data_IF_478822983323
#
_entry.id   IF_478822983323
#
_cell.length_a   1.000
_cell.length_b   1.000
_cell.length_c   1.000
_cell.angle_alpha   90.00
_cell.angle_beta   90.00
_cell.angle_gamma   90.00
#
_symmetry.space_group_name_H-M   'P 1'
#
loop_
_entity.id
_entity.type
_entity.pdbx_description
1 polymer ?
#
# COMPACT_ATOMS: atom_id res chain seq x y z
N UNK A 1 -17.70 45.44 26.09
CA UNK A 1 -16.06 44.69 25.97
C UNK A 1 -16.05 45.21 24.68
N UNK A 2 -15.05 46.11 24.27
CA UNK A 2 -14.74 46.94 23.32
C UNK A 2 -14.71 46.18 21.70
N UNK A 3 -15.04 46.17 20.49
CA UNK A 3 -15.68 46.14 19.43
C UNK A 3 -14.21 45.62 19.24
N UNK A 4 -12.90 46.23 19.19
CA UNK A 4 -11.57 46.31 18.39
C UNK A 4 -10.85 44.79 19.85
N UNK A 5 -11.50 44.28 21.01
CA UNK A 5 -11.17 43.46 21.59
C UNK A 5 -11.70 42.00 20.90
N UNK A 6 -13.14 42.76 21.14
CA UNK A 6 -14.08 41.21 19.88
C UNK A 6 -13.17 40.95 18.91
N UNK A 7 -12.47 41.57 17.72
CA UNK A 7 -11.62 41.49 16.66
C UNK A 7 -10.90 40.73 16.98
N UNK A 8 -9.92 41.12 18.09
CA UNK A 8 -8.41 40.53 18.08
C UNK A 8 -8.62 39.10 18.73
N UNK A 9 -9.76 38.36 19.69
CA UNK A 9 -9.81 37.21 19.61
C UNK A 9 -10.54 36.64 18.83
N UNK A 10 -10.93 36.90 18.10
CA UNK A 10 -12.16 36.69 16.87
C UNK A 10 -11.06 35.97 16.04
N UNK A 11 -9.66 36.76 15.79
CA UNK A 11 -8.54 36.64 14.63
C UNK A 11 -7.42 35.36 15.42
N UNK A 12 -7.38 35.30 16.71
CA UNK A 12 -6.61 34.76 17.46
C UNK A 12 -7.33 33.39 17.14
N UNK A 13 -8.37 33.22 17.52
CA UNK A 13 -9.49 32.19 17.49
C UNK A 13 -9.06 31.25 16.05
N UNK A 14 -9.43 32.07 15.07
CA UNK A 14 -9.31 31.76 13.93
C UNK A 14 -7.72 31.22 13.50
N UNK A 15 -6.77 31.90 13.79
CA UNK A 15 -5.34 31.28 13.62
C UNK A 15 -5.36 30.44 14.54
N UNK A 16 -5.54 29.86 15.73
CA UNK A 16 -5.06 28.67 16.45
C UNK A 16 -6.29 27.45 15.27
N UNK A 17 -7.38 27.65 14.72
CA UNK A 17 -7.94 26.80 14.07
C UNK A 17 -7.18 26.45 13.04
N UNK A 18 -6.42 27.31 12.35
CA UNK A 18 -6.02 26.90 10.82
C UNK A 18 -4.80 26.44 11.26
N UNK A 19 -3.86 26.44 12.54
CA UNK A 19 -2.70 26.05 13.13
C UNK A 19 -2.86 24.31 13.40
N UNK A 20 -3.92 24.50 14.27
CA UNK A 20 -4.91 23.24 14.38
C UNK A 20 -5.12 22.28 13.66
N UNK A 21 -5.94 22.55 12.32
CA UNK A 21 -5.99 21.83 11.48
C UNK A 21 -4.86 21.20 10.60
N UNK A 22 -3.76 22.41 10.43
CA UNK A 22 -2.39 22.32 10.12
C UNK A 22 -1.98 21.19 10.83
N UNK A 23 -1.66 21.32 11.91
CA UNK A 23 -0.90 20.27 12.41
C UNK A 23 -1.26 18.82 12.62
N UNK A 24 -2.71 19.25 12.35
CA UNK A 24 -3.32 17.78 12.36
C UNK A 24 -3.56 16.62 10.94
N UNK A 25 -3.24 17.96 9.59
CA UNK A 25 -3.04 17.59 8.67
C UNK A 25 -1.97 16.50 8.46
N UNK A 26 -1.04 17.54 8.81
CA UNK A 26 0.66 17.20 8.66
C UNK A 26 0.55 16.42 9.36
N UNK A 27 0.52 15.44 10.80
CA UNK A 27 0.21 14.11 11.50
C UNK A 27 -0.16 12.94 10.63
N UNK A 28 -1.14 13.37 9.73
CA UNK A 28 -1.92 12.33 8.92
C UNK A 28 -1.01 11.59 8.10
N UNK A 29 -0.40 13.00 7.07
CA UNK A 29 0.45 12.45 6.39
C UNK A 29 2.35 12.29 6.86
N UNK A 30 2.28 12.62 8.20
CA UNK A 30 3.61 12.36 8.15
C UNK A 30 3.79 11.14 8.69
N UNK A 31 2.69 10.18 9.26
CA UNK A 31 2.76 8.55 9.84
C UNK A 31 2.13 7.79 8.88
N UNK A 32 2.20 7.95 7.37
CA UNK A 32 1.78 7.12 6.53
C UNK A 32 2.26 5.81 6.63
N UNK A 33 1.99 4.38 6.42
CA UNK A 33 2.71 3.45 6.84
C UNK A 33 3.49 3.19 5.28
N UNK A 34 4.81 2.42 6.29
CA UNK A 34 5.63 1.89 4.61
C UNK A 34 6.61 3.14 4.43
N UNK A 35 7.75 2.61 3.78
CA UNK A 35 8.74 3.72 3.01
C UNK A 35 7.71 4.14 1.78
N UNK A 36 8.67 4.89 1.02
CA UNK A 36 8.70 5.42 -0.15
C UNK A 36 9.60 4.56 -1.04
N UNK A 37 9.19 4.17 -2.03
CA UNK A 37 9.92 3.84 -3.38
C UNK A 37 9.78 4.32 -4.83
N UNK A 38 10.89 4.79 -5.68
CA UNK A 38 10.95 5.79 -6.15
C UNK A 38 10.20 5.30 -7.55
N UNK A 39 9.30 6.12 -8.32
CA UNK A 39 8.56 5.28 -8.97
C UNK A 39 9.47 5.17 -10.81
N UNK A 40 9.54 4.48 -10.56
CA UNK A 40 9.78 3.43 -12.22
C UNK A 40 9.40 3.17 -13.74
N UNK A 41 8.15 4.45 -13.10
CA UNK A 41 7.11 4.06 -14.45
C UNK A 41 6.10 3.29 -15.13
N UNK A 42 5.41 2.72 -15.84
CA UNK A 42 4.51 1.90 -15.87
C UNK A 42 3.86 1.06 -17.54
N UNK A 43 5.11 1.11 -18.23
CA UNK A 43 5.18 0.85 -19.59
C UNK A 43 4.53 -0.78 -19.53
N UNK A 44 3.76 -1.10 -20.12
CA UNK A 44 3.21 -2.44 -20.60
C UNK A 44 4.06 -3.04 -21.76
N UNK A 45 5.03 -4.25 -21.02
CA UNK A 45 5.82 -4.70 -21.91
C UNK A 45 5.72 -6.53 -22.05
N UNK A 46 5.96 -7.24 -22.57
CA UNK A 46 6.17 -9.11 -22.87
C UNK A 46 7.16 -8.88 -21.50
N UNK A 47 7.11 -10.00 -20.79
CA UNK A 47 7.97 -10.65 -19.20
C UNK A 47 9.33 -10.94 -19.69
N UNK A 48 9.68 -11.17 -20.86
CA UNK A 48 10.80 -11.36 -21.94
C UNK A 48 12.11 -9.66 -21.83
N UNK A 49 11.13 -8.65 -21.83
CA UNK A 49 11.88 -7.49 -21.75
C UNK A 49 11.44 -7.11 -20.18
N UNK A 50 10.51 -7.25 -19.58
CA UNK A 50 10.59 -6.89 -18.31
C UNK A 50 12.08 -7.85 -17.33
N UNK A 51 12.06 -9.09 -17.69
CA UNK A 51 13.62 -9.65 -17.17
C UNK A 51 14.85 -8.88 -17.12
N UNK A 52 14.65 -7.74 -18.46
CA UNK A 52 16.00 -6.99 -18.61
C UNK A 52 16.13 -5.75 -17.42
N UNK A 53 14.73 -5.73 -17.25
CA UNK A 53 14.85 -4.33 -16.35
C UNK A 53 15.09 -4.52 -14.50
N UNK A 54 15.87 -3.82 -14.20
CA UNK A 54 16.44 -3.46 -12.11
C UNK A 54 15.23 -2.96 -11.54
N UNK A 55 14.47 -3.36 -10.54
CA UNK A 55 13.40 -2.92 -10.10
C UNK A 55 14.07 -2.37 -8.90
N UNK A 56 13.64 -1.91 -8.23
CA UNK A 56 14.83 -0.68 -7.22
C UNK A 56 13.62 -1.17 -5.66
N UNK A 57 12.88 -2.47 -5.95
CA UNK A 57 12.12 -2.71 -4.67
C UNK A 57 12.20 -4.26 -4.95
N UNK A 58 12.39 -4.68 -3.82
CA UNK A 58 11.15 -6.61 -3.80
C UNK A 58 10.60 -6.77 -2.97
N UNK A 59 9.07 -7.01 -3.09
CA UNK A 59 8.85 -6.94 -4.48
C UNK A 59 8.24 -5.72 -5.01
N UNK A 60 8.43 -5.65 -6.54
CA UNK A 60 8.64 -4.40 -7.03
C UNK A 60 7.16 -3.90 -7.19
N UNK A 61 7.35 -2.54 -6.81
CA UNK A 61 6.13 -1.77 -6.40
C UNK A 61 5.45 -0.49 -7.67
N UNK A 62 6.66 -0.75 -8.69
CA UNK A 62 6.37 0.03 -9.99
C UNK A 62 7.11 -0.89 -10.96
N UNK A 63 7.48 0.20 -12.32
CA UNK A 63 8.01 -0.08 -13.24
C UNK A 63 7.62 -1.10 -14.48
N UNK A 64 7.98 -1.35 -15.84
CA UNK A 64 7.60 -2.00 -16.53
C UNK A 64 6.86 -3.66 -16.44
N UNK A 65 5.93 -3.66 -16.94
CA UNK A 65 5.13 -5.00 -16.36
C UNK A 65 4.24 -5.50 -17.13
N UNK A 66 3.10 -6.42 -17.20
CA UNK A 66 1.89 -7.20 -17.93
C UNK A 66 1.51 -6.42 -18.30
N UNK A 67 0.60 -6.73 -19.40
CA UNK A 67 -1.02 -6.16 -19.59
C UNK A 67 -2.05 -6.56 -18.74
N UNK A 68 -1.99 -8.55 -18.65
CA UNK A 68 -2.45 -8.67 -17.30
C UNK A 68 -2.59 -8.21 -16.15
N UNK A 69 -3.37 -8.37 -14.90
CA UNK A 69 -3.38 -8.14 -14.14
C UNK A 69 -4.04 -8.95 -12.84
N UNK A 70 -3.28 -9.47 -11.65
CA UNK A 70 -4.28 -10.60 -10.72
C UNK A 70 -5.36 -9.70 -9.85
N UNK A 71 -6.74 -10.35 -10.35
CA UNK A 71 -7.57 -10.19 -9.59
C UNK A 71 -7.52 -10.31 -8.40
N UNK A 72 -8.25 -9.53 -7.12
CA UNK A 72 -8.84 -10.00 -5.94
C UNK A 72 -9.05 -10.88 -5.25
N UNK A 73 -8.41 -11.48 -4.27
CA UNK A 73 -8.19 -12.92 -4.23
C UNK A 73 -6.80 -13.54 -3.36
N UNK A 74 -7.20 -14.83 -2.70
CA UNK A 74 -6.16 -15.40 -1.81
C UNK A 74 -5.58 -16.51 -2.73
N UNK A 75 -4.22 -16.53 -2.51
CA UNK A 75 -4.02 -17.73 -3.89
C UNK A 75 -2.18 -18.47 -2.62
N UNK A 76 -2.57 -19.37 -3.16
CA UNK A 76 -1.75 -20.49 -2.51
C UNK A 76 -0.41 -20.59 -3.04
N UNK A 77 -0.34 -20.16 -4.14
CA UNK A 77 1.01 -20.07 -5.22
C UNK A 77 1.66 -18.84 -5.45
N UNK A 78 2.89 -18.41 -5.67
CA UNK A 78 3.20 -17.32 -6.18
C UNK A 78 2.63 -16.93 -7.30
N UNK A 79 2.64 -15.81 -7.16
CA UNK A 79 1.75 -15.04 -8.82
C UNK A 79 2.79 -14.57 -9.15
N UNK A 80 2.25 -14.08 -11.05
CA UNK A 80 3.46 -13.45 -11.57
C UNK A 80 3.89 -11.99 -10.93
N UNK A 81 4.74 -11.51 -10.80
CA UNK A 81 5.15 -10.20 -10.44
C UNK A 81 4.93 -9.51 -11.51
N UNK A 82 5.18 -9.64 -13.06
CA UNK A 82 4.51 -8.32 -13.19
C UNK A 82 3.34 -7.81 -13.63
N UNK A 83 2.08 -9.15 -13.29
CA UNK A 83 0.71 -9.15 -13.09
C UNK A 83 0.67 -8.36 -11.64
N UNK A 84 1.26 -8.45 -10.59
CA UNK A 84 1.21 -8.11 -9.27
C UNK A 84 1.32 -6.78 -9.33
N UNK A 85 2.21 -6.09 -10.29
CA UNK A 85 2.77 -4.89 -10.71
C UNK A 85 1.65 -4.23 -11.47
N UNK A 86 0.81 -4.48 -12.13
CA UNK A 86 -0.34 -3.97 -13.06
C UNK A 86 -1.28 -3.80 -12.30
N UNK A 87 -1.90 -4.72 -10.95
CA UNK A 87 -2.45 -4.83 -9.89
C UNK A 87 -2.37 -3.60 -9.08
N UNK A 88 -1.29 -3.20 -8.40
CA UNK A 88 -0.51 -2.16 -7.85
C UNK A 88 -0.88 -0.66 -8.82
N UNK A 89 -0.44 -0.81 -10.49
CA UNK A 89 -1.30 0.36 -10.95
C UNK A 89 -2.49 0.22 -10.98
N UNK A 90 -3.67 -0.64 -10.35
CA UNK A 90 -5.21 -0.16 -10.82
C UNK A 90 -5.22 -0.10 -9.25
N UNK A 91 -4.57 0.42 -7.92
CA UNK A 91 -4.39 0.63 -6.80
C UNK A 91 -4.85 -0.59 -6.27
N UNK A 92 -4.00 -1.67 -6.23
CA UNK A 92 -4.52 -3.06 -5.44
C UNK A 92 -2.99 -2.76 -4.29
N UNK A 93 -3.68 -3.44 -3.02
CA UNK A 93 -2.54 -3.96 -2.17
C UNK A 93 -2.48 -5.75 -2.15
N UNK A 94 -1.21 -5.88 -2.49
CA UNK A 94 -0.64 -6.95 -2.48
C UNK A 94 0.50 -7.75 -1.09
N UNK A 95 -0.70 -8.48 -0.44
CA UNK A 95 -0.61 -9.00 0.77
C UNK A 95 0.50 -10.44 0.60
N UNK A 96 1.58 -10.12 0.76
CA UNK A 96 3.02 -10.99 0.18
C UNK A 96 3.53 -11.43 1.18
N UNK A 97 3.71 -12.96 1.43
CA UNK A 97 3.53 -14.09 2.82
C UNK A 97 4.63 -14.98 2.42
N UNK A 98 5.83 -15.50 3.41
CA UNK A 98 6.59 -16.45 3.12
C UNK A 98 6.39 -17.42 4.18
N UNK A 99 5.67 -18.29 4.00
CA UNK A 99 5.59 -19.86 4.69
C UNK A 99 7.19 -20.84 4.80
N UNK A 100 8.18 -20.28 4.37
CA UNK A 100 9.60 -20.60 4.82
C UNK A 100 9.98 -19.92 6.26
N UNK A 101 9.64 -18.86 6.29
CA UNK A 101 10.05 -17.95 7.73
C UNK A 101 8.92 -17.89 8.62
N UNK A 102 7.86 -18.89 8.62
CA UNK A 102 6.44 -18.83 9.70
C UNK A 102 5.65 -19.72 9.03
N UNK A 103 5.07 -20.70 10.31
CA UNK A 103 4.70 -21.72 9.87
C UNK A 103 3.19 -21.90 8.94
N UNK A 104 2.66 -22.51 8.60
CA UNK A 104 1.49 -22.61 7.31
C UNK A 104 0.86 -21.37 8.30
N UNK A 105 0.06 -20.96 9.11
CA UNK A 105 -1.40 -20.41 10.25
C UNK A 105 -0.94 -19.12 9.46
N UNK A 106 0.59 -18.27 9.00
CA UNK A 106 0.35 -17.21 8.63
C UNK A 106 -0.70 -16.87 7.68
N UNK A 107 -0.19 -17.92 6.38
CA UNK A 107 -1.43 -17.95 5.18
C UNK A 107 -3.16 -17.70 6.01
N UNK A 108 -3.11 -18.40 6.75
CA UNK A 108 -4.91 -18.63 7.29
C UNK A 108 -5.30 -16.86 8.07
N UNK A 109 -4.43 -16.43 8.72
CA UNK A 109 -4.66 -15.09 9.27
C UNK A 109 -4.97 -14.28 8.07
N UNK A 110 -3.73 -14.21 7.23
CA UNK A 110 -4.07 -13.46 5.76
C UNK A 110 -4.85 -13.30 5.06
N UNK A 111 -5.15 -14.27 5.30
CA UNK A 111 -6.58 -14.55 4.25
C UNK A 111 -7.73 -14.21 5.60
N UNK A 112 -8.07 -14.40 6.67
CA UNK A 112 -9.44 -14.24 7.26
C UNK A 112 -9.37 -12.46 7.34
N UNK A 113 -7.74 -11.56 7.68
CA UNK A 113 -7.39 -10.27 7.31
C UNK A 113 -7.91 -9.93 6.07
N UNK A 114 -7.52 -10.32 4.80
CA UNK A 114 -8.25 -10.08 3.88
C UNK A 114 -9.88 -9.95 3.65
N UNK A 115 -10.05 -11.68 3.90
CA UNK A 115 -12.21 -11.31 4.60
C UNK A 115 -12.46 -10.10 5.10
N UNK A 116 -12.04 -10.01 6.19
CA UNK A 116 -12.00 -8.94 7.24
C UNK A 116 -12.08 -7.38 6.32
N UNK A 117 -11.40 -7.04 5.61
CA UNK A 117 -10.65 -6.00 5.01
C UNK A 117 -12.00 -5.59 3.57
N UNK A 118 -12.39 -7.16 3.30
CA UNK A 118 -13.45 -6.97 2.46
C UNK A 118 -13.68 -7.44 1.02
N UNK A 119 -11.91 -7.83 0.50
CA UNK A 119 -11.11 -8.13 -0.36
C UNK A 119 -10.82 -7.77 -1.46
N UNK A 120 -11.19 -6.18 -1.38
CA UNK A 120 -12.00 -5.45 -3.09
C UNK A 120 -10.27 -5.12 -2.97
N UNK A 121 -9.58 -5.18 -4.38
CA UNK A 121 -8.72 -4.64 -4.48
C UNK A 121 -7.47 -5.28 -3.41
N UNK A 122 -7.67 -6.87 -2.97
CA UNK A 122 -6.42 -6.95 -1.96
C UNK A 122 -6.22 -8.33 -2.70
N UNK A 123 -4.76 -8.92 -2.86
CA UNK A 123 -4.54 -10.11 -3.45
C UNK A 123 -3.84 -10.75 -1.84
N UNK A 124 -3.75 -11.58 -1.69
CA UNK A 124 -2.67 -12.71 -0.45
C UNK A 124 -2.43 -13.12 -1.34
N UNK A 125 -1.22 -13.49 -1.34
CA UNK A 125 -0.19 -14.48 -2.32
C UNK A 125 0.99 -15.03 -1.64
N UNK A 126 1.34 -15.97 -1.52
CA UNK A 126 2.66 -16.52 -1.26
C UNK A 126 4.03 -16.14 -1.57
N UNK A 127 5.26 -15.58 -1.57
CA UNK A 127 5.91 -15.62 -1.56
C UNK A 127 7.43 -16.02 -1.07
N UNK A 128 8.00 -17.06 -1.95
CA UNK A 128 9.50 -17.22 -0.43
C UNK A 128 10.76 -16.69 -0.58
N UNK A 129 10.70 -15.59 -1.59
CA UNK A 129 11.55 -14.64 -1.98
C UNK A 129 11.64 -13.38 -0.84
N UNK A 130 10.72 -12.96 -0.50
CA UNK A 130 11.02 -11.86 0.52
C UNK A 130 11.54 -12.12 1.77
N UNK A 131 12.07 -11.43 2.29
CA UNK A 131 13.10 -11.30 3.31
C UNK A 131 12.35 -11.01 4.74
N UNK A 132 10.97 -10.70 4.71
CA UNK A 132 10.52 -10.33 6.06
C UNK A 132 9.04 -11.28 6.00
N UNK A 133 8.42 -11.86 7.06
CA UNK A 133 7.41 -12.76 7.06
C UNK A 133 6.00 -12.37 6.16
N UNK A 134 5.96 -11.04 6.59
CA UNK A 134 4.49 -10.52 5.53
C UNK A 134 5.07 -9.02 5.15
N UNK A 135 5.42 -8.76 3.85
CA UNK A 135 5.25 -7.87 2.87
C UNK A 135 3.78 -7.41 2.41
N UNK A 136 3.59 -6.25 2.73
CA UNK A 136 2.28 -5.27 1.87
C UNK A 136 2.87 -3.91 0.72
N UNK A 137 2.28 -4.43 -0.24
CA UNK A 137 3.00 -3.37 -1.36
C UNK A 137 1.74 -2.76 -1.75
N UNK A 138 2.04 -1.78 -2.37
CA UNK A 138 0.93 -0.61 -3.31
C UNK A 138 1.76 0.08 -4.45
N UNK A 139 1.78 0.99 -4.78
CA UNK A 139 1.81 1.60 -5.65
C UNK A 139 3.09 2.78 -5.37
N UNK A 140 4.25 2.52 -5.63
CA UNK A 140 5.56 3.44 -4.91
C UNK A 140 5.54 3.21 -3.38
N UNK A 141 4.89 2.05 -2.43
CA UNK A 141 5.23 2.04 -1.21
C UNK A 141 5.41 0.53 -0.67
N UNK A 142 6.08 -0.02 0.17
CA UNK A 142 6.39 -0.96 0.59
C UNK A 142 6.16 -0.77 2.62
N UNK A 143 5.89 -1.94 2.86
CA UNK A 143 5.60 -2.28 4.17
C UNK A 143 5.51 -3.26 4.53
N UNK A 144 7.32 -3.86 4.95
CA UNK A 144 7.79 -4.96 5.46
C UNK A 144 7.64 -5.07 6.93
N UNK A 145 7.19 -6.34 7.45
CA UNK A 145 6.93 -6.36 8.77
C UNK A 145 7.58 -7.77 9.62
N UNK A 146 8.13 -7.86 10.54
CA UNK A 146 8.86 -9.00 10.78
C UNK A 146 7.64 -10.15 11.26
N UNK A 147 6.83 -9.68 12.23
CA UNK A 147 5.30 -10.61 12.48
C UNK A 147 4.20 -9.62 11.85
N UNK A 148 3.32 -10.21 11.70
CA UNK A 148 1.63 -10.13 11.34
C UNK A 148 1.65 -8.82 12.34
N UNK A 149 1.21 -7.36 12.01
CA UNK A 149 0.28 -6.54 12.89
C UNK A 149 -0.91 -5.57 12.24
N UNK A 150 -1.74 -6.32 12.83
CA UNK A 150 -3.17 -6.00 12.18
C UNK A 150 -3.54 -4.82 12.06
N UNK A 151 -3.16 -3.67 12.88
CA UNK A 151 -3.44 -2.60 12.88
C UNK A 151 -2.42 -1.64 12.27
N UNK A 152 -1.39 -2.18 11.68
CA UNK A 152 -0.40 -1.36 11.02
C UNK A 152 -0.80 -1.70 9.69
N UNK A 153 -1.18 -3.34 9.24
CA UNK A 153 -1.99 -3.68 8.21
C UNK A 153 -3.10 -3.08 7.34
N UNK A 154 -4.06 -2.84 8.20
CA UNK A 154 -5.09 -2.18 8.44
C UNK A 154 -4.98 -0.17 8.25
N UNK A 155 -4.05 0.27 8.46
CA UNK A 155 -3.75 1.21 7.98
C UNK A 155 -3.25 1.31 6.52
N UNK A 156 -2.52 0.55 6.57
CA UNK A 156 -2.03 0.69 5.18
C UNK A 156 -2.34 0.32 3.82
N UNK A 157 -3.62 -0.45 3.99
CA UNK A 157 -5.28 -0.55 3.54
C UNK A 157 -5.60 0.51 3.27
N UNK A 158 -5.85 1.25 4.03
CA UNK A 158 -6.71 1.89 4.31
C UNK A 158 -6.33 3.56 3.07
N UNK A 159 -4.99 3.66 3.49
CA UNK A 159 -3.67 4.35 3.10
C UNK A 159 -3.57 4.41 1.77
N UNK A 160 -3.49 3.32 0.90
CA UNK A 160 -3.08 3.36 0.01
C UNK A 160 -4.51 2.58 -1.71
N UNK A 161 -5.23 1.63 -0.84
CA UNK A 161 -5.87 0.97 -1.35
C UNK A 161 -6.78 1.97 -2.55
N UNK A 162 -6.70 1.84 -3.74
CA UNK A 162 -7.57 2.57 -4.83
C UNK A 162 -6.85 3.99 -5.37
N UNK A 163 -5.26 4.15 -5.02
CA UNK A 163 -4.51 5.18 -5.25
C UNK A 163 -3.41 4.53 -5.93
N UNK A 164 -3.54 3.91 -6.96
CA UNK A 164 -2.56 3.75 -8.31
C UNK A 164 -2.92 4.20 -8.78
N UNK A 165 -1.75 4.57 -10.38
CA UNK A 165 -1.96 6.18 -11.27
C UNK A 165 -3.32 5.75 -12.29
N UNK A 166 -3.64 4.45 -12.47
CA UNK A 166 -4.44 3.97 -13.15
C UNK A 166 -5.97 3.78 -12.37
N UNK A 167 -6.73 4.66 -13.05
CA UNK A 167 -8.10 4.68 -12.36
C UNK A 167 -8.96 3.65 -13.39
N UNK A 168 -9.33 2.88 -12.48
CA UNK A 168 -10.13 1.38 -12.46
C UNK A 168 -11.72 1.61 -12.00
N UNK A 169 -12.77 1.21 -12.82
CA UNK A 169 -14.21 1.42 -12.05
C UNK A 169 -14.18 -0.14 -11.10
N UNK A 170 -13.16 -1.04 -10.90
CA UNK A 170 -13.42 -2.40 -10.48
C UNK A 170 -13.71 -2.19 -8.75
#
# INVERSE_FOLDING_TARGET
MNKKIKNLIMVIGTILVIVGLGYWMYRRIANLPGIVVNDQGRDHKPSTENDKFVYNSYPPTSGPHDVEWIKPGVYNSPQDKYKLIHSLEHGYIVIHYNCATTECELGKTLSEFGNKMGMKKLIVTIDPQIKFPVVLTAWNRILEMKSFDEKLATNFVNSFRGKGPELTME
#
